data_IF_091049740326
#
_entry.id   IF_091049740326
#
_cell.length_a   1.000
_cell.length_b   1.000
_cell.length_c   1.000
_cell.angle_alpha   90.00
_cell.angle_beta   90.00
_cell.angle_gamma   90.00
#
_symmetry.space_group_name_H-M   'P 1'
#
loop_
_entity.id
_entity.type
_entity.pdbx_description
1 polymer ?
#
# COMPACT_ATOMS: atom_id res chain seq x y z
N UNK A 1 43.66 0.54 -10.63
CA UNK A 1 42.84 0.45 -9.88
C UNK A 1 41.68 -0.62 -10.02
N UNK A 2 42.09 -1.32 -8.55
CA UNK A 2 41.51 -2.38 -8.47
C UNK A 2 39.71 -1.64 -8.36
N UNK A 3 39.28 -2.86 -8.94
CA UNK A 3 37.07 -2.84 -8.99
C UNK A 3 37.08 -3.14 -7.49
N UNK A 4 36.67 -2.26 -6.96
CA UNK A 4 35.70 -2.30 -5.89
C UNK A 4 34.74 -3.06 -6.07
N UNK A 5 34.65 -4.41 -5.03
CA UNK A 5 33.99 -5.26 -5.03
C UNK A 5 32.65 -5.12 -4.78
N UNK A 6 31.27 -5.10 -4.96
CA UNK A 6 30.30 -4.49 -4.76
C UNK A 6 29.68 -5.68 -3.94
N UNK A 7 29.77 -5.28 -2.65
CA UNK A 7 28.93 -6.26 -1.82
C UNK A 7 27.76 -6.71 -1.92
N UNK A 8 27.64 -7.82 -2.75
CA UNK A 8 25.92 -8.02 -2.93
C UNK A 8 24.92 -8.31 -1.37
N UNK A 9 24.82 -7.37 -1.48
CA UNK A 9 23.65 -7.27 -0.22
C UNK A 9 22.78 -8.34 -0.60
N UNK A 10 22.78 -9.56 -0.15
CA UNK A 10 21.90 -11.05 -0.27
C UNK A 10 20.59 -10.19 0.92
N UNK A 11 19.53 -10.02 0.07
CA UNK A 11 17.80 -9.85 0.44
C UNK A 11 17.83 -11.37 0.78
N UNK A 12 17.24 -11.26 2.14
CA UNK A 12 16.76 -12.69 3.01
C UNK A 12 15.13 -12.23 2.46
N UNK A 13 14.45 -13.03 2.45
CA UNK A 13 13.14 -13.59 2.82
C UNK A 13 12.34 -14.33 4.09
N UNK A 14 12.09 -13.61 5.03
CA UNK A 14 11.31 -13.92 6.15
C UNK A 14 10.21 -13.50 6.61
N UNK A 15 9.31 -14.57 6.91
CA UNK A 15 7.93 -14.62 7.29
C UNK A 15 8.02 -14.18 8.80
N UNK A 16 7.00 -13.59 9.17
CA UNK A 16 6.38 -12.76 10.31
C UNK A 16 5.40 -13.63 10.83
N UNK A 17 5.29 -15.07 11.76
CA UNK A 17 4.38 -15.99 12.15
C UNK A 17 3.78 -14.50 12.97
N UNK A 18 2.55 -15.27 12.83
CA UNK A 18 1.41 -14.65 14.11
C UNK A 18 1.00 -13.07 13.30
N UNK A 19 1.20 -12.28 12.83
CA UNK A 19 1.23 -10.73 12.09
C UNK A 19 -0.57 -11.08 11.70
N UNK A 20 -1.10 -11.77 11.23
CA UNK A 20 -2.64 -11.95 10.72
C UNK A 20 -2.79 -11.57 12.05
N UNK A 21 -2.64 -12.39 12.94
CA UNK A 21 -3.73 -12.67 14.45
C UNK A 21 -3.47 -11.54 15.27
N UNK A 22 -1.90 -10.45 14.86
CA UNK A 22 -1.73 -9.39 15.83
C UNK A 22 -2.58 -8.64 15.38
N UNK A 23 -2.08 -8.17 13.51
CA UNK A 23 -3.25 -7.27 12.75
C UNK A 23 -4.54 -7.00 13.57
N UNK A 24 -5.12 -8.18 13.69
CA UNK A 24 -6.69 -8.32 13.85
C UNK A 24 -7.07 -8.26 15.42
N UNK A 25 -6.25 -8.03 16.25
CA UNK A 25 -5.84 -7.46 17.46
C UNK A 25 -5.73 -5.91 17.85
N UNK A 26 -5.34 -5.59 16.55
CA UNK A 26 -5.01 -3.99 16.74
C UNK A 26 -5.59 -3.37 16.12
N UNK A 27 -6.46 -3.89 15.12
CA UNK A 27 -7.64 -3.28 14.28
C UNK A 27 -9.06 -3.56 14.04
N UNK A 28 -9.46 -3.86 15.38
CA UNK A 28 -10.59 -4.80 15.66
C UNK A 28 -12.01 -4.72 14.39
N UNK A 29 -11.60 -3.00 14.13
CA UNK A 29 -12.84 -3.07 12.59
C UNK A 29 -12.60 -4.00 11.53
N UNK A 30 -11.51 -4.56 11.49
CA UNK A 30 -11.05 -5.07 10.18
C UNK A 30 -11.56 -6.67 11.07
N UNK A 31 -11.24 -7.49 11.83
CA UNK A 31 -12.05 -8.56 12.20
C UNK A 31 -12.89 -8.84 11.42
N UNK A 32 -14.37 -8.25 11.65
CA UNK A 32 -15.43 -8.24 11.29
C UNK A 32 -15.42 -8.61 9.64
N UNK A 33 -14.47 -8.26 9.29
CA UNK A 33 -14.51 -8.54 7.30
C UNK A 33 -13.59 -9.74 7.38
N UNK A 34 -12.14 -9.96 7.98
CA UNK A 34 -11.46 -10.86 7.74
C UNK A 34 -12.14 -12.37 7.89
N UNK A 35 -12.87 -12.67 8.11
CA UNK A 35 -13.91 -14.03 7.74
C UNK A 35 -14.97 -13.99 6.36
N UNK A 36 -14.87 -12.84 5.85
CA UNK A 36 -15.02 -13.17 4.65
C UNK A 36 -14.42 -13.24 3.19
N UNK A 37 -14.68 -13.83 2.12
CA UNK A 37 -13.65 -13.69 0.79
C UNK A 37 -13.57 -12.20 0.57
N UNK A 38 -12.46 -12.27 -0.35
CA UNK A 38 -12.21 -10.67 -0.66
C UNK A 38 -13.20 -10.09 -1.46
N UNK A 39 -13.83 -11.15 -2.34
CA UNK A 39 -14.27 -10.44 -3.78
C UNK A 39 -15.92 -10.07 -3.10
N UNK A 40 -16.17 -10.83 -1.51
CA UNK A 40 -17.47 -10.68 -0.94
C UNK A 40 -17.62 -9.37 0.22
N UNK A 41 -16.33 -8.73 0.13
CA UNK A 41 -16.14 -7.36 1.16
C UNK A 41 -15.71 -8.23 2.19
N UNK A 42 -14.60 -8.56 2.09
CA UNK A 42 -13.33 -9.42 2.85
C UNK A 42 -12.44 -8.43 3.49
N UNK A 43 -11.55 -8.55 4.32
CA UNK A 43 -10.47 -7.88 4.09
C UNK A 43 -9.35 -8.64 3.38
N UNK A 44 -9.10 -7.30 2.42
CA UNK A 44 -7.76 -7.33 1.55
C UNK A 44 -6.81 -5.72 1.70
N UNK A 45 -5.32 -6.06 2.09
CA UNK A 45 -4.74 -5.22 2.04
C UNK A 45 -3.69 -5.78 0.72
N UNK A 46 -3.92 -4.91 -0.17
CA UNK A 46 -3.02 -4.83 -1.56
C UNK A 46 -1.43 -4.13 -1.45
N UNK A 47 -1.20 -2.78 -1.07
CA UNK A 47 -0.16 -2.00 -0.48
C UNK A 47 0.29 -1.85 0.69
N UNK A 48 1.63 -2.45 0.32
CA UNK A 48 2.46 -2.40 1.52
C UNK A 48 3.70 -1.13 0.69
N UNK A 49 3.70 -0.45 2.17
CA UNK A 49 5.05 0.92 2.14
C UNK A 49 5.89 1.06 3.32
N UNK A 50 7.54 1.18 2.87
CA UNK A 50 7.83 1.45 4.46
C UNK A 50 8.07 2.73 4.53
N UNK A 51 7.56 3.55 5.19
CA UNK A 51 8.13 4.63 5.61
C UNK A 51 9.47 5.13 6.65
N UNK A 52 10.25 5.49 5.38
CA UNK A 52 12.10 5.73 6.19
C UNK A 52 12.13 6.76 7.47
N UNK A 53 11.23 8.04 7.20
CA UNK A 53 11.79 8.94 8.07
C UNK A 53 10.68 9.02 9.37
N UNK A 54 9.76 7.86 9.56
CA UNK A 54 8.97 7.64 10.79
C UNK A 54 9.20 5.98 11.20
N UNK A 55 10.17 4.94 10.25
CA UNK A 55 10.22 3.98 11.11
C UNK A 55 8.91 2.87 10.78
N UNK A 56 8.02 3.28 9.70
CA UNK A 56 6.61 2.83 9.99
C UNK A 56 6.29 1.87 8.82
N UNK A 57 5.55 1.44 8.54
CA UNK A 57 5.20 0.35 7.75
C UNK A 57 3.63 0.83 7.55
N UNK A 58 2.86 0.63 6.19
CA UNK A 58 1.96 1.37 5.95
C UNK A 58 1.29 0.15 5.48
N UNK A 59 -0.09 -0.28 5.51
CA UNK A 59 -0.75 -0.96 5.36
C UNK A 59 -1.62 -0.58 4.18
N UNK A 60 -1.82 -0.55 2.82
CA UNK A 60 -2.90 0.48 2.00
C UNK A 60 -4.62 -0.84 2.14
N UNK A 61 -5.49 -0.79 2.24
CA UNK A 61 -6.91 -1.47 2.53
C UNK A 61 -7.06 -1.19 1.27
N UNK A 62 -7.26 -2.33 0.87
CA UNK A 62 -8.27 -2.22 -0.27
C UNK A 62 -9.69 -2.37 -0.36
N UNK A 63 -10.25 -3.13 0.77
CA UNK A 63 -11.58 -3.39 1.45
C UNK A 63 -11.63 -4.06 2.72
N UNK A 64 -11.93 -3.95 3.64
CA UNK A 64 -13.24 -2.65 3.65
C UNK A 64 -12.79 -1.36 3.47
N UNK A 65 -13.78 -0.78 3.16
CA UNK A 65 -14.00 0.92 3.04
C UNK A 65 -15.10 1.09 3.34
N UNK A 66 -14.89 2.05 4.71
CA UNK A 66 -16.56 2.62 5.21
C UNK A 66 -16.17 3.98 4.99
N UNK A 67 -17.57 4.59 5.40
CA UNK A 67 -17.94 6.11 5.65
C UNK A 67 -16.70 6.99 5.91
N UNK A 68 -15.83 6.49 6.91
CA UNK A 68 -14.89 7.34 7.24
C UNK A 68 -13.85 7.29 6.30
N UNK A 69 -13.71 6.52 5.15
CA UNK A 69 -12.43 6.40 4.49
C UNK A 69 -11.94 5.31 4.21
N UNK A 70 -10.96 5.73 2.85
CA UNK A 70 -10.32 4.41 2.56
C UNK A 70 -9.31 3.86 4.07
N UNK A 71 -8.86 3.20 4.75
CA UNK A 71 -8.10 2.66 5.83
C UNK A 71 -6.96 2.75 4.96
N UNK A 72 -5.46 3.57 5.70
CA UNK A 72 -3.84 3.39 5.70
C UNK A 72 -3.44 2.62 7.30
N UNK A 73 -3.50 1.73 7.47
CA UNK A 73 -2.86 0.77 8.77
C UNK A 73 -1.60 1.42 8.81
N UNK A 74 -1.30 1.82 9.96
CA UNK A 74 0.08 2.14 10.09
C UNK A 74 1.05 1.89 11.35
N UNK A 75 2.05 1.13 11.05
CA UNK A 75 2.77 0.35 12.38
C UNK A 75 3.92 0.50 12.57
N UNK A 76 4.30 1.41 13.48
CA UNK A 76 6.05 1.48 13.77
C UNK A 76 7.05 0.03 13.78
N UNK A 77 8.06 0.31 13.31
CA UNK A 77 8.44 -1.46 13.14
C UNK A 77 10.12 -0.90 13.65
N UNK A 78 10.53 -1.81 15.02
CA UNK A 78 12.12 -1.54 15.20
C UNK A 78 12.95 -2.33 14.49
N UNK A 79 13.81 -1.75 13.23
CA UNK A 79 14.85 -2.49 12.63
C UNK A 79 15.40 -3.76 13.27
N UNK A 80 16.09 -2.85 14.85
CA UNK A 80 16.73 -3.59 15.89
C UNK A 80 16.18 -4.70 16.67
N UNK A 81 15.03 -4.95 16.90
CA UNK A 81 14.13 -5.82 17.30
C UNK A 81 13.89 -7.25 16.89
N UNK A 82 14.61 -7.23 15.60
CA UNK A 82 14.45 -8.67 14.84
C UNK A 82 13.34 -8.51 13.95
N UNK A 83 12.85 -9.65 13.20
CA UNK A 83 11.82 -9.81 12.72
C UNK A 83 10.84 -10.53 13.20
N UNK A 84 9.87 -9.94 14.10
CA UNK A 84 8.78 -10.07 14.87
C UNK A 84 7.74 -9.29 15.01
N UNK A 85 6.84 -9.98 15.55
CA UNK A 85 5.21 -9.26 15.84
C UNK A 85 5.94 -8.37 16.93
N UNK A 86 6.94 -8.67 17.81
CA UNK A 86 7.18 -7.85 19.07
C UNK A 86 8.23 -6.03 18.91
N UNK A 87 8.31 -6.79 17.62
CA UNK A 87 8.98 -5.21 17.12
C UNK A 87 8.32 -4.23 16.41
N UNK A 88 6.57 -4.71 16.34
CA UNK A 88 5.60 -3.93 16.02
C UNK A 88 5.01 -3.11 17.16
N UNK A 89 5.16 -2.01 16.73
CA UNK A 89 4.30 -0.79 17.98
C UNK A 89 3.39 0.52 17.38
N UNK A 90 2.64 1.15 18.01
CA UNK A 90 2.33 2.12 17.86
C UNK A 90 1.28 2.04 16.57
N UNK A 91 0.21 0.98 16.85
CA UNK A 91 -0.63 0.38 15.54
C UNK A 91 -1.52 1.83 15.73
N UNK A 92 -1.89 2.63 14.36
CA UNK A 92 -2.58 3.54 14.00
C UNK A 92 -3.37 3.45 12.63
N UNK A 93 -4.66 3.98 12.63
CA UNK A 93 -5.42 4.20 11.09
C UNK A 93 -5.69 5.42 10.59
N UNK A 94 -4.68 5.82 9.11
CA UNK A 94 -5.38 6.92 8.68
C UNK A 94 -6.25 6.74 7.71
N UNK A 95 -7.24 7.53 7.69
CA UNK A 95 -8.08 7.78 6.65
C UNK A 95 -8.32 8.41 5.19
N UNK A 96 -8.14 8.17 3.81
CA UNK A 96 -8.09 8.84 2.74
C UNK A 96 -9.31 9.14 2.21
N UNK A 97 -10.15 10.33 2.64
CA UNK A 97 -11.76 10.65 2.71
C UNK A 97 -11.74 11.27 1.12
N UNK A 98 -10.96 11.63 0.48
CA UNK A 98 -11.19 12.55 -0.91
C UNK A 98 -11.08 11.54 -1.81
N UNK A 99 -11.83 10.00 -1.48
CA UNK A 99 -11.90 9.25 -2.66
C UNK A 99 -13.02 9.33 -3.46
N UNK A 100 -13.77 8.43 -4.30
CA UNK A 100 -14.84 8.20 -4.68
C UNK A 100 -15.76 6.99 -4.28
N UNK A 101 -16.81 6.83 -4.00
CA UNK A 101 -17.11 5.33 -3.41
C UNK A 101 -17.20 4.29 -4.62
N UNK A 102 -16.68 3.15 -3.28
CA UNK A 102 -16.37 1.85 -4.44
C UNK A 102 -14.62 1.98 -4.13
N UNK A 103 -13.42 3.04 -4.09
CA UNK A 103 -12.51 2.90 -4.29
C UNK A 103 -11.98 2.54 -3.39
N UNK A 104 -10.54 1.66 -3.45
CA UNK A 104 -9.54 1.13 -2.25
C UNK A 104 -8.30 1.23 -2.70
N UNK A 105 -6.93 0.76 -2.27
CA UNK A 105 -5.99 1.20 -2.34
C UNK A 105 -5.26 -0.29 -2.77
N UNK A 106 -4.84 0.10 -4.21
CA UNK A 106 -4.59 -1.11 -4.84
C UNK A 106 -2.96 -1.50 -4.38
N UNK A 107 -2.06 -0.29 -4.22
CA UNK A 107 -1.04 -0.58 -4.22
C UNK A 107 -0.40 0.86 -3.21
N UNK A 108 0.53 1.02 -2.62
CA UNK A 108 1.52 2.39 -2.39
C UNK A 108 3.35 1.99 -2.52
N UNK A 109 3.60 2.87 -2.68
CA UNK A 109 4.75 3.31 -2.84
C UNK A 109 5.42 4.54 -2.34
N UNK A 110 6.59 4.10 -1.41
CA UNK A 110 7.31 5.32 -1.16
C UNK A 110 8.18 6.35 -2.53
N UNK A 111 7.91 7.65 -2.17
CA UNK A 111 8.68 8.48 -3.58
C UNK A 111 10.01 8.75 -2.62
N UNK A 112 10.96 8.49 -3.02
CA UNK A 112 12.38 8.37 -2.23
C UNK A 112 12.73 10.20 -3.38
N UNK A 113 11.97 10.36 -4.05
CA UNK A 113 12.53 11.66 -5.16
C UNK A 113 11.77 12.85 -4.60
N UNK A 114 10.88 12.87 -4.92
CA UNK A 114 9.55 14.17 -4.26
C UNK A 114 9.37 13.75 -3.28
N UNK A 115 9.46 12.77 -2.34
CA UNK A 115 9.09 12.84 -0.66
C UNK A 115 7.13 11.95 -0.87
N UNK A 116 6.99 11.75 0.60
CA UNK A 116 5.63 10.92 0.62
C UNK A 116 5.39 9.95 -0.35
N UNK A 117 4.08 9.77 -0.72
CA UNK A 117 3.57 8.32 -1.31
C UNK A 117 3.15 8.48 -3.08
N UNK A 118 3.19 7.45 -3.99
CA UNK A 118 2.18 7.09 -4.49
C UNK A 118 1.61 6.36 -4.28
N UNK A 119 0.08 6.22 -4.21
CA UNK A 119 -0.98 5.63 -4.00
C UNK A 119 -1.74 5.59 -5.33
N UNK A 120 -2.36 3.98 -5.40
CA UNK A 120 -2.81 3.59 -6.71
C UNK A 120 -4.21 3.31 -6.20
N UNK A 121 -5.25 3.99 -6.73
CA UNK A 121 -6.56 3.72 -6.20
C UNK A 121 -7.58 3.41 -7.28
N UNK A 122 -8.59 2.29 -6.80
CA UNK A 122 -9.08 1.62 -7.90
C UNK A 122 -10.07 0.91 -7.19
N UNK A 123 -10.76 -0.14 -7.84
CA UNK A 123 -12.07 -0.98 -7.02
C UNK A 123 -11.87 -1.86 -5.86
N UNK A 124 -12.40 -1.35 -5.12
CA UNK A 124 -12.51 -1.88 -3.51
C UNK A 124 -13.00 -3.43 -3.67
N UNK A 125 -14.07 -3.54 -4.50
CA UNK A 125 -14.65 -5.26 -4.55
C UNK A 125 -15.09 -5.11 -6.35
N UNK A 126 -15.13 -6.13 -6.52
CA UNK A 126 -15.56 -7.04 -8.34
C UNK A 126 -16.98 -6.12 -8.55
N UNK A 127 -16.75 -5.66 -9.64
CA UNK A 127 -18.08 -5.19 -9.84
C UNK A 127 -18.42 -3.21 -10.14
N UNK A 128 -17.23 -3.03 -9.10
CA UNK A 128 -17.82 -1.32 -8.77
C UNK A 128 -17.58 -0.87 -10.14
N UNK A 129 -17.69 0.62 -10.72
CA UNK A 129 -17.27 1.30 -11.76
C UNK A 129 -16.98 2.10 -11.33
N UNK A 130 -15.74 2.44 -10.74
CA UNK A 130 -14.97 3.12 -10.28
C UNK A 130 -13.44 3.39 -11.17
N UNK A 131 -13.07 4.62 -11.24
CA UNK A 131 -11.89 5.16 -12.30
C UNK A 131 -10.70 4.36 -11.22
N UNK A 132 -9.94 4.10 -11.83
CA UNK A 132 -8.12 3.88 -11.00
C UNK A 132 -7.34 4.91 -10.98
N UNK A 133 -7.15 5.75 -9.94
CA UNK A 133 -6.29 6.92 -10.04
C UNK A 133 -5.12 6.33 -9.70
N UNK A 134 -4.04 7.64 -10.05
CA UNK A 134 -2.27 7.82 -9.53
C UNK A 134 -2.80 8.40 -8.78
N UNK A 135 -2.33 8.50 -7.37
CA UNK A 135 -2.55 10.16 -6.71
C UNK A 135 -1.46 9.74 -5.88
N UNK A 136 -0.72 11.20 -5.59
CA UNK A 136 0.38 11.56 -4.49
C UNK A 136 -0.26 11.82 -3.36
N UNK A 137 0.63 11.94 -2.29
CA UNK A 137 0.19 11.48 -0.83
C UNK A 137 1.41 11.79 0.19
N UNK A 138 0.72 12.77 0.67
CA UNK A 138 2.25 13.36 1.96
C UNK A 138 2.48 12.32 2.88
N UNK A 139 1.52 11.29 3.82
CA UNK A 139 1.35 10.38 4.25
C UNK A 139 1.18 10.36 5.27
N UNK A 140 0.50 11.63 5.70
CA UNK A 140 -0.06 12.22 7.25
C UNK A 140 -1.60 12.96 6.74
N UNK A 141 -1.89 13.29 5.72
CA UNK A 141 -2.91 14.12 5.26
C UNK A 141 -4.50 13.11 5.23
N UNK A 142 -5.17 13.52 4.78
CA UNK A 142 -6.53 12.82 4.91
C UNK A 142 -7.03 12.44 3.41
N UNK A 143 -6.57 13.52 2.36
CA UNK A 143 -6.63 13.84 1.18
C UNK A 143 -5.10 13.33 0.42
N UNK A 144 -5.64 12.89 -0.86
CA UNK A 144 -4.34 12.35 -2.02
C UNK A 144 -4.62 13.28 -3.00
N UNK A 145 -3.77 13.62 -3.29
CA UNK A 145 -3.63 14.55 -5.08
C UNK A 145 -3.60 13.61 -5.95
N UNK A 146 -4.84 14.09 -7.04
CA UNK A 146 -4.87 13.05 -8.25
C UNK A 146 -3.91 13.74 -9.61
N UNK A 147 -3.19 12.43 -9.65
CA UNK A 147 -2.01 13.03 -10.43
C UNK A 147 -2.65 12.24 -12.08
N UNK A 148 -3.19 11.66 -12.00
CA UNK A 148 -3.43 11.00 -13.24
C UNK A 148 -4.38 9.82 -12.92
N UNK A 149 -5.65 9.84 -14.11
CA UNK A 149 -7.01 8.77 -14.25
C UNK A 149 -5.87 7.89 -14.79
N UNK A 150 -6.34 6.24 -14.40
CA UNK A 150 -5.90 5.36 -15.66
C UNK A 150 -6.54 4.44 -16.34
N UNK A 151 -6.75 4.07 -17.34
CA UNK A 151 -7.54 2.90 -17.95
C UNK A 151 -8.29 2.23 -17.33
N UNK A 152 -9.25 2.18 -17.52
CA UNK A 152 -9.91 0.57 -16.48
C UNK A 152 -9.59 -0.67 -16.97
N UNK A 153 -9.46 -0.71 -18.19
CA UNK A 153 -9.07 -1.82 -19.16
C UNK A 153 -7.04 -2.36 -19.00
N UNK A 154 -6.60 -1.26 -18.55
CA UNK A 154 -5.20 -1.87 -17.89
C UNK A 154 -5.50 -2.56 -16.48
N UNK A 155 -6.75 -2.55 -15.91
CA UNK A 155 -6.77 -3.12 -14.27
C UNK A 155 -5.25 -3.05 -13.62
N UNK A 156 -4.98 -1.84 -13.09
CA UNK A 156 -3.87 -1.46 -12.37
C UNK A 156 -3.61 -2.04 -11.14
N UNK A 157 -2.39 -2.78 -10.84
CA UNK A 157 -2.26 -3.25 -9.54
C UNK A 157 -1.07 -3.23 -9.08
N UNK A 158 -0.13 -2.36 -9.56
CA UNK A 158 0.62 -2.05 -8.79
C UNK A 158 1.72 -0.75 -9.46
N UNK A 159 2.61 -0.05 -8.86
CA UNK A 159 2.96 1.22 -8.76
C UNK A 159 4.16 1.01 -8.03
N UNK A 160 5.19 1.66 -8.91
CA UNK A 160 7.23 1.85 -8.37
C UNK A 160 7.39 3.30 -9.00
N UNK A 161 8.19 3.91 -8.31
CA UNK A 161 9.04 5.04 -8.75
C UNK A 161 10.70 4.07 -9.02
N UNK A 162 10.19 4.67 -10.26
CA UNK A 162 11.67 4.50 -10.92
C UNK A 162 12.69 5.75 -11.08
N UNK A 163 13.64 5.41 -10.30
CA UNK A 163 14.99 6.63 -10.40
C UNK A 163 15.14 6.69 -11.44
N UNK A 164 15.04 7.86 -12.23
CA UNK A 164 15.54 8.48 -13.17
C UNK A 164 16.01 10.26 -13.22
N UNK A 165 16.77 10.65 -14.03
CA UNK A 165 17.11 12.50 -13.81
C UNK A 165 15.54 12.62 -13.58
N UNK A 166 15.88 13.86 -13.40
CA UNK A 166 14.43 14.42 -12.99
C UNK A 166 13.76 14.88 -14.73
N UNK A 167 12.39 14.93 -14.66
CA UNK A 167 11.74 14.65 -14.09
C UNK A 167 11.26 12.76 -13.87
N UNK A 168 11.30 12.69 -12.28
CA UNK A 168 11.10 10.89 -11.78
C UNK A 168 9.77 10.29 -12.82
N UNK A 169 10.44 9.06 -13.22
CA UNK A 169 8.72 8.87 -13.56
C UNK A 169 8.18 6.98 -12.43
N UNK A 170 7.29 6.56 -12.60
CA UNK A 170 6.58 6.16 -12.16
C UNK A 170 6.02 4.78 -13.16
N UNK A 171 6.25 3.52 -12.53
CA UNK A 171 6.02 2.56 -13.56
C UNK A 171 4.38 2.05 -13.25
N UNK A 172 3.86 2.09 -14.10
CA UNK A 172 2.11 1.16 -13.14
C UNK A 172 2.36 0.08 -14.07
N UNK A 173 1.83 -1.03 -13.31
CA UNK A 173 1.73 -2.62 -13.93
C UNK A 173 0.37 -3.07 -13.60
N UNK A 174 -0.31 -3.37 -14.62
CA UNK A 174 -1.97 -3.92 -14.19
C UNK A 174 -1.75 -5.33 -14.98
N UNK A 175 -3.24 -5.98 -14.56
CA UNK A 175 -3.92 -7.36 -15.17
C UNK A 175 -4.51 -6.91 -16.49
N UNK A 176 -4.37 -6.85 -17.68
CA UNK A 176 -4.98 -6.62 -18.66
C UNK A 176 -6.05 -8.02 -18.51
N UNK A 177 -5.65 -8.71 -18.28
CA UNK A 177 -6.31 -10.60 -18.33
C UNK A 177 -6.17 -10.46 -19.84
N UNK A 178 -4.89 -11.18 -20.36
CA UNK A 178 -4.79 -12.02 -21.77
C UNK A 178 -3.54 -11.48 -22.56
N UNK A 179 -2.18 -11.86 -22.40
CA UNK A 179 -1.56 -11.88 -23.05
C UNK A 179 -1.67 -13.00 -24.30
N UNK A 180 -2.24 -12.45 -25.68
CA UNK A 180 -2.29 -12.45 -26.76
C UNK A 180 -0.86 -13.19 -27.11
#
# INVERSE_FOLDING_TARGET
>A
TSPAMRATALLTAEAMPGFRDWLLRQYPELAKAAGRAADKGGLNIEGVAWDPGNSTLLFGVRCPVGATGIPVLRVRLDPGAGWSVDALSEPDTLYITNHQAGQGIRDITHDPVAGGFLVLLGRSVSGDDVPFQLCRWDGVSTAVEVEAELPNRMKPEGVTVIRAEAPGRALVVGDAGSFA
#
